data_IF_901720982754
#
_entry.id   IF_901720982754
#
_cell.length_a   1.000
_cell.length_b   1.000
_cell.length_c   1.000
_cell.angle_alpha   90.00
_cell.angle_beta   90.00
_cell.angle_gamma   90.00
#
_symmetry.space_group_name_H-M   'P 1'
#
loop_
_entity.id
_entity.type
_entity.pdbx_description
1 polymer ?
#
# COMPACT_ATOMS: atom_id res chain seq x y z
N UNK A 1 8.03 -37.04 27.02
CA UNK A 1 7.28 -35.98 27.08
C UNK A 1 7.77 -35.10 26.13
N UNK A 2 6.65 -35.01 24.93
CA UNK A 2 6.83 -33.77 23.98
C UNK A 2 6.68 -32.58 24.25
N UNK A 3 8.18 -31.70 24.24
CA UNK A 3 7.58 -30.51 24.24
C UNK A 3 6.51 -30.06 23.21
N UNK A 4 5.56 -29.35 23.52
CA UNK A 4 4.75 -28.48 22.52
C UNK A 4 5.92 -27.48 22.33
N UNK A 5 5.87 -27.10 20.90
CA UNK A 5 6.75 -26.35 20.01
C UNK A 5 5.89 -25.15 20.33
N UNK A 6 6.11 -24.28 21.06
CA UNK A 6 4.89 -22.99 20.58
C UNK A 6 5.39 -22.60 19.35
N UNK A 7 4.50 -22.42 18.87
CA UNK A 7 4.49 -21.60 17.57
C UNK A 7 5.15 -20.18 17.13
N UNK A 8 5.95 -19.47 16.61
CA UNK A 8 6.35 -18.52 16.71
C UNK A 8 5.59 -17.62 15.94
N UNK A 9 4.84 -16.30 17.33
CA UNK A 9 4.00 -15.51 17.35
C UNK A 9 4.63 -13.92 16.35
N UNK A 10 4.35 -13.38 15.93
CA UNK A 10 5.12 -12.15 15.43
C UNK A 10 4.40 -11.00 16.10
N UNK A 11 5.10 -10.15 16.89
CA UNK A 11 4.74 -8.90 17.56
C UNK A 11 4.82 -7.41 16.57
N UNK A 12 3.72 -6.91 16.33
CA UNK A 12 3.33 -5.43 15.92
C UNK A 12 4.64 -4.84 16.82
N UNK A 13 5.63 -4.12 16.11
CA UNK A 13 6.25 -3.59 16.17
C UNK A 13 5.96 -2.03 16.32
N UNK A 14 5.57 -1.69 14.88
CA UNK A 14 5.31 -0.55 14.57
C UNK A 14 3.86 -0.20 13.57
N UNK A 15 3.09 0.83 13.52
CA UNK A 15 2.25 0.71 12.38
C UNK A 15 2.51 2.21 11.46
N UNK A 16 2.58 2.28 10.36
CA UNK A 16 2.82 3.41 9.39
C UNK A 16 1.58 4.30 9.06
N UNK A 17 0.68 4.92 10.02
CA UNK A 17 -0.45 5.38 10.10
C UNK A 17 -0.68 6.40 8.50
N UNK A 18 0.26 7.41 8.72
CA UNK A 18 0.30 8.11 7.12
C UNK A 18 0.33 7.64 5.87
N UNK A 19 1.29 6.19 5.78
CA UNK A 19 1.48 5.48 5.13
C UNK A 19 -0.01 4.85 4.28
N UNK A 20 -0.68 4.20 5.91
CA UNK A 20 -1.87 3.57 5.31
C UNK A 20 -2.63 5.08 4.53
N UNK A 21 -2.75 5.85 5.18
CA UNK A 21 -3.78 6.93 4.86
C UNK A 21 -3.74 7.67 3.45
N UNK A 22 -2.34 8.11 3.16
CA UNK A 22 -1.94 8.70 2.01
C UNK A 22 -2.32 7.14 0.96
N UNK A 23 -1.82 6.01 1.45
CA UNK A 23 -2.26 4.30 0.18
C UNK A 23 -3.46 4.27 -0.43
N UNK A 24 -4.04 4.52 1.11
CA UNK A 24 -6.20 4.59 0.85
C UNK A 24 -6.50 5.48 -0.57
N UNK A 25 -6.33 6.66 0.16
CA UNK A 25 -6.22 7.99 -0.70
C UNK A 25 -6.14 7.88 -2.41
N UNK A 26 -4.38 7.81 -2.24
CA UNK A 26 -3.90 7.35 -3.76
C UNK A 26 -4.95 6.03 -4.10
N UNK A 27 -5.13 4.81 -3.57
CA UNK A 27 -5.98 4.29 -4.00
C UNK A 27 -7.25 4.46 -4.63
N UNK A 28 -8.14 5.00 -3.57
CA UNK A 28 -9.43 6.12 -4.12
C UNK A 28 -9.65 7.32 -4.83
N UNK A 29 -7.96 7.36 -5.06
CA UNK A 29 -7.69 8.40 -6.35
C UNK A 29 -8.18 7.76 -7.60
N UNK A 30 -7.54 6.38 -7.96
CA UNK A 30 -7.13 5.53 -8.63
C UNK A 30 -8.96 5.11 -9.16
N UNK A 31 -9.47 4.60 -8.26
CA UNK A 31 -11.06 3.79 -8.83
C UNK A 31 -11.28 5.14 -9.09
N UNK A 32 -11.39 6.34 -8.73
CA UNK A 32 -12.07 7.33 -9.70
C UNK A 32 -12.08 7.49 -10.83
N UNK A 33 -10.69 7.68 -11.54
CA UNK A 33 -10.03 7.79 -12.96
C UNK A 33 -10.97 6.40 -13.53
N UNK A 34 -10.51 5.09 -13.07
CA UNK A 34 -11.13 4.07 -13.61
C UNK A 34 -12.86 4.06 -13.94
N UNK A 35 -13.67 4.45 -12.71
CA UNK A 35 -14.99 4.76 -13.23
C UNK A 35 -14.80 6.22 -14.09
N UNK A 36 -14.38 7.19 -13.93
CA UNK A 36 -14.19 8.11 -15.32
C UNK A 36 -14.08 7.37 -16.79
N UNK A 37 -13.01 6.49 -16.78
CA UNK A 37 -12.92 5.95 -18.30
C UNK A 37 -13.64 4.58 -18.66
N UNK A 38 -14.26 4.07 -17.88
CA UNK A 38 -15.88 3.34 -17.59
C UNK A 38 -16.75 3.78 -18.59
N UNK A 39 -17.15 5.23 -17.36
CA UNK A 39 -18.34 6.07 -17.92
C UNK A 39 -18.04 6.52 -19.27
N UNK A 40 -16.77 6.77 -20.17
CA UNK A 40 -16.49 7.49 -21.43
C UNK A 40 -16.44 6.06 -22.28
N UNK A 41 -16.41 4.44 -21.39
CA UNK A 41 -16.66 3.78 -22.31
C UNK A 41 -18.22 3.20 -22.63
N UNK A 42 -19.03 3.68 -21.54
CA UNK A 42 -20.77 3.20 -21.50
C UNK A 42 -20.66 4.37 -22.84
N UNK A 43 -20.93 5.89 -22.66
CA UNK A 43 -21.15 6.93 -23.23
C UNK A 43 -20.20 6.20 -25.31
N UNK A 44 -19.61 6.01 -25.23
CA UNK A 44 -18.87 5.41 -26.54
C UNK A 44 -19.84 4.47 -26.98
N UNK A 45 -19.96 3.31 -26.02
CA UNK A 45 -20.61 2.43 -26.51
C UNK A 45 -22.27 2.30 -26.78
N UNK A 46 -22.87 3.76 -26.16
CA UNK A 46 -23.80 3.98 -26.11
C UNK A 46 -24.83 3.03 -24.98
N UNK A 47 -24.27 2.05 -23.88
CA UNK A 47 -25.22 1.33 -23.01
C UNK A 47 -24.18 1.49 -21.98
N UNK A 48 -25.19 0.75 -21.10
CA UNK A 48 -24.98 0.37 -19.51
C UNK A 48 -23.54 -0.63 -19.88
N UNK A 49 -22.58 -0.64 -18.98
CA UNK A 49 -21.44 -2.13 -18.83
C UNK A 49 -22.03 -2.82 -17.86
N UNK A 50 -22.41 -4.16 -18.00
CA UNK A 50 -21.89 -5.28 -16.64
C UNK A 50 -21.28 -4.66 -15.88
N UNK A 51 -21.08 -5.42 -14.42
CA UNK A 51 -19.78 -5.53 -13.77
C UNK A 51 -18.88 -6.64 -14.52
N UNK A 52 -19.07 -7.28 -14.94
CA UNK A 52 -18.44 -8.17 -15.81
C UNK A 52 -17.70 -7.72 -17.49
N UNK A 53 -18.44 -6.80 -17.99
CA UNK A 53 -17.95 -6.04 -19.17
C UNK A 53 -16.97 -5.16 -18.50
N UNK A 54 -17.28 -4.11 -17.22
CA UNK A 54 -16.50 -3.22 -16.36
C UNK A 54 -15.13 -4.25 -16.45
N UNK A 55 -15.31 -4.96 -16.03
CA UNK A 55 -13.92 -5.88 -15.45
C UNK A 55 -13.10 -6.11 -16.91
N UNK A 56 -13.45 -6.50 -17.69
CA UNK A 56 -12.84 -6.96 -18.77
C UNK A 56 -12.27 -5.66 -19.91
N UNK A 57 -13.16 -4.26 -19.67
CA UNK A 57 -12.53 -3.41 -20.27
C UNK A 57 -11.00 -2.74 -19.27
N UNK A 58 -11.45 -3.14 -17.78
CA UNK A 58 -10.43 -2.61 -17.04
C UNK A 58 -9.19 -3.73 -16.78
N UNK A 59 -8.91 -4.42 -17.32
CA UNK A 59 -8.20 -5.62 -17.34
C UNK A 59 -7.34 -5.55 -18.96
N UNK A 60 -8.28 -5.51 -19.89
CA UNK A 60 -7.76 -5.15 -21.92
C UNK A 60 -7.85 -3.68 -21.99
N UNK A 61 -8.53 -2.70 -21.34
CA UNK A 61 -7.71 -1.29 -21.48
C UNK A 61 -8.87 -1.18 -23.02
N UNK A 62 -8.72 -0.22 -23.82
CA UNK A 62 -9.08 0.04 -25.08
C UNK A 62 -9.28 -0.78 -26.07
N UNK A 63 -8.44 -1.74 -26.47
CA UNK A 63 -8.79 -2.84 -26.99
C UNK A 63 -10.19 -3.48 -26.35
N UNK A 64 -10.35 -3.91 -25.75
CA UNK A 64 -12.06 -4.73 -25.56
C UNK A 64 -13.17 -3.17 -25.75
N UNK A 65 -12.98 -2.48 -25.70
CA UNK A 65 -13.73 -1.50 -26.36
C UNK A 65 -13.97 -1.39 -27.49
N UNK A 66 -12.90 -1.46 -28.28
CA UNK A 66 -12.94 -1.79 -29.70
C UNK A 66 -13.52 -2.79 -30.00
N UNK A 67 -13.61 -4.11 -29.05
CA UNK A 67 -13.88 -5.33 -29.67
C UNK A 67 -15.83 -5.18 -29.27
N UNK A 68 -15.96 -4.46 -28.09
CA UNK A 68 -17.18 -4.39 -28.03
C UNK A 68 -18.17 -3.33 -29.83
N UNK A 69 -17.37 -2.48 -30.03
CA UNK A 69 -18.02 -1.33 -31.21
C UNK A 69 -17.92 -2.09 -32.35
N UNK A 70 -16.76 -3.30 -32.75
CA UNK A 70 -16.48 -4.02 -33.47
C UNK A 70 -17.74 -4.82 -33.84
N UNK A 71 -18.82 -5.08 -33.09
CA UNK A 71 -19.79 -6.39 -32.78
C UNK A 71 -21.08 -5.12 -33.51
N UNK A 72 -20.89 -3.94 -33.66
CA UNK A 72 -22.19 -2.97 -33.89
C UNK A 72 -21.62 -2.48 -35.09
N UNK A 73 -20.65 -2.75 -36.22
CA UNK A 73 -20.06 -2.17 -37.36
C UNK A 73 -21.16 -2.87 -38.36
N UNK A 74 -21.64 -2.00 -39.43
CA UNK A 74 -22.23 -2.57 -40.57
C UNK A 74 -21.62 -3.01 -41.87
N UNK A 75 -20.49 -2.03 -42.09
CA UNK A 75 -19.34 -2.80 -42.99
C UNK A 75 -18.49 -3.77 -42.49
N UNK A 76 -18.56 -5.19 -42.55
CA UNK A 76 -17.68 -6.00 -42.03
C UNK A 76 -16.55 -6.53 -42.57
N UNK A 77 -16.34 -5.66 -43.75
CA UNK A 77 -15.14 -6.13 -44.83
C UNK A 77 -14.07 -4.76 -44.83
N UNK A 78 -14.91 -3.59 -44.54
CA UNK A 78 -14.36 -2.44 -44.22
C UNK A 78 -13.45 -2.37 -43.34
N UNK A 79 -12.36 -1.12 -42.80
CA UNK A 79 -11.27 -0.68 -41.74
C UNK A 79 -12.40 -0.45 -40.83
N UNK A 80 -11.80 -0.57 -39.18
CA UNK A 80 -12.11 -0.06 -38.38
C UNK A 80 -12.63 1.53 -38.37
N UNK A 81 -11.55 2.24 -39.29
CA UNK A 81 -10.96 3.76 -39.46
C UNK A 81 -13.10 3.58 -39.83
N UNK A 82 -12.92 3.65 -41.05
CA UNK A 82 -13.77 3.91 -42.44
C UNK A 82 -15.58 3.55 -41.21
N UNK A 83 -15.68 2.43 -40.69
CA UNK A 83 -16.69 1.96 -39.35
C UNK A 83 -17.15 3.23 -38.46
N UNK A 84 -15.85 3.38 -37.78
CA UNK A 84 -16.07 4.60 -37.05
C UNK A 84 -16.44 5.90 -37.06
N UNK A 85 -15.97 6.12 -38.66
CA UNK A 85 -16.40 7.40 -39.36
C UNK A 85 -17.39 7.58 -39.85
N UNK A 86 -18.07 6.54 -40.33
CA UNK A 86 -19.40 6.48 -40.95
C UNK A 86 -20.07 6.28 -39.94
N UNK A 87 -20.24 5.69 -38.42
CA UNK A 87 -21.00 5.99 -37.33
C UNK A 87 -20.84 7.07 -36.76
N UNK A 88 -20.02 8.34 -37.49
CA UNK A 88 -19.74 9.22 -36.67
C UNK A 88 -19.05 9.39 -34.89
N UNK A 89 -18.62 8.17 -34.77
CA UNK A 89 -18.01 7.86 -33.02
C UNK A 89 -17.10 8.50 -33.00
N UNK A 90 -16.79 9.30 -31.94
CA UNK A 90 -15.40 10.01 -32.01
C UNK A 90 -14.51 9.40 -30.77
N UNK A 91 -13.64 8.13 -30.61
CA UNK A 91 -12.70 7.90 -30.02
C UNK A 91 -11.63 8.84 -29.12
N UNK A 92 -11.43 10.15 -29.58
CA UNK A 92 -10.38 10.73 -29.00
C UNK A 92 -10.92 10.85 -27.33
N UNK A 93 -12.02 11.15 -26.95
CA UNK A 93 -12.44 11.62 -25.51
C UNK A 93 -11.93 10.31 -24.15
N UNK A 94 -12.59 8.82 -25.26
CA UNK A 94 -12.08 8.33 -24.62
C UNK A 94 -10.93 6.89 -24.93
N UNK A 95 -9.97 7.47 -25.25
CA UNK A 95 -8.34 7.13 -25.92
C UNK A 95 -7.85 8.14 -24.69
N UNK A 96 -8.18 9.60 -24.21
CA UNK A 96 -7.36 10.62 -23.57
C UNK A 96 -7.57 10.14 -22.05
N UNK A 97 -9.04 9.88 -21.86
CA UNK A 97 -9.06 8.79 -20.31
C UNK A 97 -8.46 8.28 -19.68
N UNK A 98 -8.36 6.70 -20.91
CA UNK A 98 -7.71 5.51 -20.29
C UNK A 98 -6.51 5.84 -21.04
N UNK A 99 -5.87 6.63 -21.13
CA UNK A 99 -4.43 7.10 -21.51
C UNK A 99 -4.36 7.62 -19.71
N UNK A 100 -5.06 8.07 -19.23
CA UNK A 100 -4.77 8.99 -18.21
C UNK A 100 -4.49 7.72 -16.55
N UNK A 101 -4.92 6.72 -17.56
CA UNK A 101 -5.19 5.45 -16.23
C UNK A 101 -4.08 4.93 -16.36
N UNK A 102 -3.15 5.19 -15.29
CA UNK A 102 -1.56 4.53 -15.26
C UNK A 102 -1.56 3.33 -14.07
N UNK A 103 -2.60 3.05 -13.73
CA UNK A 103 -2.49 1.54 -12.85
C UNK A 103 -3.05 0.46 -13.38
N UNK A 104 -2.37 -0.52 -13.55
CA UNK A 104 -2.77 -2.07 -13.60
C UNK A 104 -4.43 -1.97 -12.47
N UNK A 105 -5.27 -2.61 -13.06
CA UNK A 105 -6.46 -3.28 -12.22
C UNK A 105 -6.17 -4.20 -11.81
N UNK A 106 -5.95 -4.45 -10.39
CA UNK A 106 -5.66 -5.21 -9.27
C UNK A 106 -6.89 -5.77 -8.34
N UNK A 107 -7.34 -6.92 -8.69
CA UNK A 107 -8.60 -7.55 -8.37
C UNK A 107 -8.48 -7.61 -6.15
N UNK A 108 -6.91 -7.88 -6.16
CA UNK A 108 -6.98 -7.93 -4.60
C UNK A 108 -7.22 -6.37 -3.46
N UNK A 109 -6.84 -5.62 -4.43
CA UNK A 109 -6.95 -4.11 -3.90
C UNK A 109 -8.53 -3.73 -4.26
N UNK A 110 -9.15 -3.80 -5.55
CA UNK A 110 -10.42 -3.13 -6.07
C UNK A 110 -11.32 -4.13 -6.21
N UNK A 111 -12.43 -3.55 -6.33
CA UNK A 111 -13.97 -4.58 -6.38
C UNK A 111 -14.58 -3.72 -7.05
N UNK A 112 -16.06 -4.04 -8.28
CA UNK A 112 -16.71 -3.50 -8.61
C UNK A 112 -17.81 -3.58 -7.64
N UNK A 113 -18.81 -3.04 -7.38
CA UNK A 113 -19.70 -3.14 -6.48
C UNK A 113 -20.83 -1.96 -6.79
N UNK A 114 -22.48 -2.67 -7.55
CA UNK A 114 -23.31 -1.46 -8.09
C UNK A 114 -22.65 -0.99 -9.15
N UNK A 115 -21.77 -1.61 -9.95
CA UNK A 115 -20.88 -0.63 -11.20
C UNK A 115 -20.16 0.06 -11.26
N UNK A 116 -19.67 0.24 -9.92
CA UNK A 116 -18.65 1.41 -9.24
C UNK A 116 -17.53 0.85 -8.69
N UNK A 117 -16.32 1.12 -9.10
CA UNK A 117 -14.81 0.67 -8.90
C UNK A 117 -14.69 1.21 -7.79
N UNK A 118 -14.34 0.38 -6.39
CA UNK A 118 -13.92 0.94 -4.91
C UNK A 118 -12.62 0.50 -4.37
N UNK A 119 -11.73 0.90 -3.58
CA UNK A 119 -11.09 -0.32 -3.02
C UNK A 119 -12.04 -1.14 -2.12
N UNK A 120 -11.54 -2.69 -2.06
CA UNK A 120 -12.12 -3.63 -1.65
C UNK A 120 -11.52 -3.28 0.27
N UNK A 121 -13.01 -4.27 0.61
CA UNK A 121 -12.36 -4.35 2.02
C UNK A 121 -10.50 -4.89 2.60
N UNK A 122 -10.58 -6.40 1.73
CA UNK A 122 -9.96 -6.90 1.59
C UNK A 122 -8.31 -5.96 0.91
N UNK A 123 -8.72 -4.84 0.19
CA UNK A 123 -7.40 -4.19 -0.41
C UNK A 123 -7.15 -3.03 0.62
N UNK A 124 -8.18 -2.51 1.32
CA UNK A 124 -7.69 -2.13 2.86
C UNK A 124 -6.91 -2.90 3.76
N UNK A 125 -6.84 -3.70 4.35
CA UNK A 125 -6.45 -5.02 4.82
C UNK A 125 -5.00 -5.37 4.23
N UNK A 126 -5.19 -5.73 3.47
CA UNK A 126 -3.65 -5.56 2.70
C UNK A 126 -2.69 -4.52 2.70
N UNK A 127 -3.54 -3.34 2.49
CA UNK A 127 -2.67 -1.82 2.93
C UNK A 127 -2.10 -1.70 3.77
N UNK A 128 -3.03 -1.88 4.81
CA UNK A 128 -2.88 -1.76 6.45
C UNK A 128 -1.64 -3.13 6.42
N UNK A 129 -1.60 -4.00 6.61
CA UNK A 129 -0.92 -4.93 6.60
C UNK A 129 0.71 -4.82 6.41
N UNK A 130 0.78 -4.16 4.88
CA UNK A 130 1.90 -3.61 4.47
C UNK A 130 2.11 -2.77 4.76
N UNK A 131 1.86 -1.58 5.58
CA UNK A 131 2.07 -0.83 6.56
C UNK A 131 2.53 -0.83 7.72
N UNK A 132 2.56 -2.31 8.52
CA UNK A 132 2.66 -2.69 9.26
C UNK A 132 4.12 -3.57 9.66
N UNK A 133 4.87 -2.90 10.60
CA UNK A 133 5.97 -3.72 10.84
C UNK A 133 5.96 -5.15 11.64
N UNK A 134 5.93 -6.07 11.60
CA UNK A 134 6.35 -7.13 12.57
C UNK A 134 7.58 -7.33 12.77
N UNK A 135 8.18 -8.06 14.09
CA UNK A 135 9.16 -8.96 14.02
C UNK A 135 8.72 -10.29 13.39
N UNK A 136 10.15 -11.26 12.92
CA UNK A 136 10.31 -11.91 12.25
C UNK A 136 10.81 -13.51 12.71
N UNK A 137 11.50 -13.03 14.03
CA UNK A 137 12.03 -14.14 14.60
C UNK A 137 11.58 -14.21 16.05
N UNK A 138 12.08 -15.16 16.95
CA UNK A 138 12.22 -15.33 18.33
C UNK A 138 12.94 -14.59 18.56
N UNK A 139 13.85 -14.38 18.03
CA UNK A 139 15.13 -13.46 18.77
C UNK A 139 14.43 -11.95 18.67
N UNK A 140 14.24 -11.75 17.52
CA UNK A 140 12.94 -10.03 17.41
C UNK A 140 11.77 -9.75 18.61
N UNK A 141 11.75 -11.11 18.88
CA UNK A 141 10.55 -11.04 19.65
C UNK A 141 11.05 -10.41 21.15
N UNK A 142 12.27 -11.63 21.73
CA UNK A 142 12.28 -11.36 22.91
C UNK A 142 13.65 -10.02 23.03
N UNK A 143 13.82 -9.03 21.88
CA UNK A 143 14.93 -8.27 21.63
C UNK A 143 13.99 -6.81 21.83
N UNK A 144 12.61 -7.27 21.32
CA UNK A 144 11.87 -6.03 21.07
C UNK A 144 10.66 -5.40 22.97
N UNK A 145 10.72 -6.76 23.45
CA UNK A 145 10.07 -7.55 24.61
C UNK A 145 11.03 -6.37 25.73
N UNK A 146 12.61 -6.58 25.88
CA UNK A 146 13.38 -6.21 26.73
C UNK A 146 13.42 -4.58 25.77
N UNK A 147 13.63 -3.68 24.93
CA UNK A 147 13.08 -2.56 24.78
C UNK A 147 12.35 -1.93 25.03
N UNK A 148 11.03 -2.79 25.24
CA UNK A 148 9.90 -1.62 25.90
C UNK A 148 9.92 -1.86 27.25
N UNK A 149 10.71 -3.12 27.88
CA UNK A 149 11.07 -2.77 29.48
C UNK A 149 11.85 -1.78 29.81
N UNK A 150 12.81 -1.49 29.10
CA UNK A 150 13.62 -0.71 28.90
C UNK A 150 13.28 0.60 29.15
N UNK A 151 12.58 0.76 27.72
CA UNK A 151 11.84 2.43 28.04
C UNK A 151 10.68 2.80 29.11
N UNK A 152 10.35 1.32 29.33
CA UNK A 152 9.13 1.54 30.61
C UNK A 152 9.84 2.17 31.14
N UNK A 153 10.85 1.54 31.90
CA UNK A 153 11.69 1.89 33.05
C UNK A 153 12.77 3.39 33.25
N UNK A 154 12.86 3.91 32.25
CA UNK A 154 13.26 5.21 31.72
C UNK A 154 12.04 6.15 31.87
N UNK A 155 10.96 5.80 31.09
CA UNK A 155 9.44 6.68 31.38
C UNK A 155 9.34 7.04 33.14
N UNK A 156 9.51 5.62 33.54
CA UNK A 156 8.94 5.92 34.91
C UNK A 156 10.34 6.90 35.81
N UNK A 157 11.07 6.70 35.55
CA UNK A 157 12.63 7.43 36.16
C UNK A 157 12.46 9.00 35.84
N UNK A 158 11.89 9.14 34.81
CA UNK A 158 11.69 10.58 34.61
C UNK A 158 10.36 11.03 35.34
N UNK A 159 9.08 10.25 35.05
CA UNK A 159 8.08 10.70 35.73
C UNK A 159 8.19 10.70 37.17
N UNK A 160 9.45 9.87 37.97
CA UNK A 160 9.31 9.90 39.76
C UNK A 160 10.60 11.19 39.51
N UNK A 161 11.02 11.98 38.78
CA UNK A 161 12.50 12.77 38.69
C UNK A 161 13.43 12.38 38.98
N UNK A 162 13.78 10.51 39.36
CA UNK A 162 15.16 9.87 39.70
C UNK A 162 16.19 10.67 38.90
N UNK A 163 15.57 10.25 37.06
CA UNK A 163 15.92 11.68 35.75
C UNK A 163 15.55 12.65 36.18
N UNK A 164 16.27 13.39 35.78
CA UNK A 164 15.70 15.01 35.91
C UNK A 164 15.61 15.25 33.96
N UNK A 165 14.49 15.93 33.66
CA UNK A 165 14.28 16.32 32.31
C UNK A 165 15.46 17.23 31.69
N UNK A 166 15.99 17.63 32.31
CA UNK A 166 17.92 18.17 31.97
C UNK A 166 18.66 17.25 31.83
N UNK A 167 18.30 15.80 32.04
CA UNK A 167 19.23 14.67 31.85
C UNK A 167 19.20 14.48 30.60
N UNK A 168 18.10 14.57 29.97
CA UNK A 168 17.11 14.06 28.45
C UNK A 168 18.70 13.74 27.41
N UNK A 169 18.73 15.34 27.07
CA UNK A 169 19.91 15.63 26.21
C UNK A 169 21.23 14.57 26.46
N UNK A 170 21.42 14.08 27.97
CA UNK A 170 22.67 13.17 27.82
C UNK A 170 22.66 11.53 27.56
N UNK A 171 21.26 11.31 28.09
CA UNK A 171 20.83 9.56 27.69
C UNK A 171 20.52 9.73 26.15
N UNK A 172 19.84 10.77 25.33
CA UNK A 172 19.70 10.87 23.77
C UNK A 172 21.31 10.29 23.18
N UNK A 173 22.06 11.23 23.78
CA UNK A 173 23.20 11.28 23.01
C UNK A 173 24.32 9.79 23.55
N UNK A 174 23.98 9.48 24.67
CA UNK A 174 24.39 7.89 24.97
C UNK A 174 24.26 6.56 24.55
N UNK A 175 22.52 6.79 24.10
CA UNK A 175 21.93 6.36 23.23
C UNK A 175 22.83 6.09 21.95
N UNK A 176 22.68 7.49 21.03
CA UNK A 176 23.38 7.25 19.74
C UNK A 176 24.84 6.79 19.71
N UNK A 177 25.56 7.35 20.75
CA UNK A 177 26.88 6.55 20.48
C UNK A 177 27.18 4.99 20.71
N UNK A 178 25.82 4.49 21.32
CA UNK A 178 25.50 3.03 21.86
C UNK A 178 25.42 2.22 20.23
N UNK A 179 24.26 3.62 19.16
CA UNK A 179 23.57 2.72 18.48
C UNK A 179 24.05 3.10 17.22
N UNK A 180 25.71 3.72 17.11
CA UNK A 180 26.47 3.99 15.62
C UNK A 180 26.87 2.91 15.24
N UNK A 181 26.47 2.30 14.12
CA UNK A 181 27.49 0.97 13.77
C UNK A 181 28.64 1.65 13.07
N UNK A 182 29.82 0.75 13.42
CA UNK A 182 31.23 1.45 13.67
C UNK A 182 31.83 0.19 12.20
N UNK A 183 31.13 -0.38 11.47
CA UNK A 183 31.14 -1.05 10.19
C UNK A 183 30.47 -1.83 9.46
N UNK A 184 30.81 -1.76 8.24
CA UNK A 184 29.72 -3.00 7.31
C UNK A 184 28.77 -4.11 7.60
N UNK A 185 29.11 -4.82 8.69
CA UNK A 185 28.58 -6.17 9.37
C UNK A 185 28.73 -5.99 11.19
N UNK A 186 27.74 -5.95 11.43
CA UNK A 186 27.42 -6.44 12.99
C UNK A 186 27.53 -5.02 13.85
N UNK A 187 26.41 -5.07 14.69
CA UNK A 187 26.43 -4.48 16.33
C UNK A 187 27.16 -4.58 17.08
N UNK A 188 28.07 -3.58 17.29
CA UNK A 188 29.28 -4.36 18.62
C UNK A 188 29.22 -3.06 19.33
N UNK A 189 28.17 -3.14 20.82
CA UNK A 189 28.40 -1.94 21.73
C UNK A 189 29.93 -1.64 22.08
N UNK A 190 29.95 -0.11 22.57
CA UNK A 190 31.85 0.29 22.63
C UNK A 190 31.70 0.19 24.21
N UNK A 191 32.10 -0.96 24.76
CA UNK A 191 32.32 -1.11 25.92
C UNK A 191 33.10 -0.22 26.60
N UNK A 192 34.35 0.39 25.88
CA UNK A 192 34.87 1.48 26.69
C UNK A 192 34.85 2.71 26.97
N UNK A 193 33.35 2.98 25.85
CA UNK A 193 32.42 4.42 26.31
C UNK A 193 31.68 3.98 27.09
N UNK A 194 31.20 2.92 27.36
CA UNK A 194 29.99 2.71 28.34
C UNK A 194 30.34 2.91 29.65
N UNK A 195 31.72 2.19 30.07
CA UNK A 195 32.37 1.80 30.99
C UNK A 195 32.67 3.56 31.96
N UNK A 196 33.30 4.59 30.65
CA UNK A 196 33.60 5.55 31.20
C UNK A 196 32.70 6.66 31.42
N UNK A 197 31.22 6.42 30.96
CA UNK A 197 29.85 6.92 31.46
C UNK A 197 29.01 6.32 32.77
N UNK A 198 28.63 5.42 32.88
CA UNK A 198 28.48 4.31 33.89
C UNK A 198 29.43 3.76 34.95
N UNK A 199 30.60 4.34 35.22
CA UNK A 199 31.70 4.37 36.00
C UNK A 199 31.97 5.73 36.86
#
# INVERSE_FOLDING_TARGET
>A
MQKQKTEFTPILMHKYEDRIVSTIKNAESLAKQWNSALKAAETLLNKQLTDDEKIEILDNGFDEIMTHLRTGFQFKNASDEFNIEAQGINLIPAKNVFAQCTGVYDYNTYEIKQGIVQVSEQGRQLIEKDSCLFTKTERQNEVYRLAERLAACVNEALNTNIISKLDKPGLERAIQIITQPRGLNDFVPDYEVINRITG
#
